data_IF_222360730194
#
_entry.id   IF_222360730194
#
_cell.length_a   1.000
_cell.length_b   1.000
_cell.length_c   1.000
_cell.angle_alpha   90.00
_cell.angle_beta   90.00
_cell.angle_gamma   90.00
#
_symmetry.space_group_name_H-M   'P 1'
#
loop_
_entity.id
_entity.type
_entity.pdbx_description
1 polymer ?
#
# COMPACT_ATOMS: atom_id res chain seq x y z
N UNK A 1 16.04 -55.80 66.07
CA UNK A 1 15.79 -54.52 65.67
C UNK A 1 15.84 -54.42 64.34
N UNK A 2 14.92 -54.52 62.81
CA UNK A 2 14.97 -54.57 62.04
C UNK A 2 14.05 -53.04 61.33
N UNK A 3 15.25 -52.42 60.54
CA UNK A 3 15.50 -50.96 60.00
C UNK A 3 14.59 -51.56 58.22
N UNK A 4 13.24 -50.99 57.84
CA UNK A 4 12.63 -50.81 56.57
C UNK A 4 13.17 -49.58 56.38
N UNK A 5 13.62 -49.83 54.98
CA UNK A 5 13.91 -48.61 54.05
C UNK A 5 13.26 -48.78 53.21
N UNK A 6 12.03 -47.44 53.27
CA UNK A 6 11.39 -47.18 52.24
C UNK A 6 11.99 -46.37 50.91
N UNK A 7 11.89 -47.30 50.04
CA UNK A 7 12.30 -47.03 48.55
C UNK A 7 11.04 -45.83 47.70
N UNK A 8 10.95 -44.78 48.01
CA UNK A 8 9.87 -44.04 47.23
C UNK A 8 10.31 -43.70 45.63
N UNK A 9 9.58 -44.37 44.91
CA UNK A 9 10.14 -44.17 43.14
C UNK A 9 9.06 -43.19 42.72
N UNK A 10 9.58 -41.86 42.72
CA UNK A 10 8.78 -40.49 41.80
C UNK A 10 8.83 -41.04 40.22
N UNK A 11 7.78 -41.24 39.67
CA UNK A 11 7.47 -41.33 38.47
C UNK A 11 7.21 -40.30 37.72
N UNK A 12 8.34 -39.59 37.22
CA UNK A 12 7.99 -38.21 36.58
C UNK A 12 7.34 -38.63 35.37
N UNK A 13 5.98 -38.24 34.84
CA UNK A 13 4.76 -38.17 33.55
C UNK A 13 5.54 -37.28 33.64
N UNK A 14 6.55 -37.17 32.21
CA UNK A 14 6.57 -36.37 31.13
C UNK A 14 5.28 -35.97 30.18
N UNK A 15 4.26 -35.27 30.74
CA UNK A 15 3.80 -34.92 29.26
C UNK A 15 4.22 -33.89 28.70
N UNK A 16 4.41 -34.70 27.50
CA UNK A 16 4.97 -33.67 26.03
C UNK A 16 3.65 -33.25 25.36
N UNK A 17 3.02 -32.18 25.85
CA UNK A 17 2.35 -31.47 25.27
C UNK A 17 2.57 -31.18 23.54
N UNK A 18 2.84 -32.05 22.66
CA UNK A 18 2.93 -31.65 21.15
C UNK A 18 1.76 -30.54 21.34
N UNK A 19 1.94 -29.46 20.72
CA UNK A 19 1.08 -28.61 20.29
C UNK A 19 1.13 -29.14 18.83
N UNK A 20 0.28 -29.21 18.34
CA UNK A 20 -0.37 -29.44 17.35
C UNK A 20 -0.37 -28.36 16.12
N UNK A 21 0.83 -27.72 15.70
CA UNK A 21 0.80 -26.48 15.30
C UNK A 21 0.17 -27.42 13.61
N UNK A 22 -1.26 -26.27 14.28
CA UNK A 22 -2.04 -26.58 12.35
C UNK A 22 -1.43 -25.63 11.84
N UNK A 23 -0.67 -26.19 10.65
CA UNK A 23 -0.15 -25.76 9.34
C UNK A 23 -1.33 -25.38 8.98
N UNK A 24 -2.34 -24.12 8.63
CA UNK A 24 -2.63 -24.02 7.84
C UNK A 24 -2.49 -24.24 6.48
N UNK A 25 -3.03 -24.88 6.05
CA UNK A 25 -2.10 -25.39 4.61
C UNK A 25 -3.04 -24.10 3.39
N UNK A 26 -2.50 -22.67 3.99
CA UNK A 26 -2.77 -21.97 2.82
C UNK A 26 -2.58 -22.27 1.29
N UNK A 27 -3.56 -21.88 0.45
CA UNK A 27 -3.08 -22.12 -0.74
C UNK A 27 -2.11 -20.79 -1.60
N UNK A 28 -0.97 -20.61 -2.28
CA UNK A 28 -0.64 -19.54 -2.43
C UNK A 28 -0.28 -19.66 -4.34
N UNK A 29 -0.54 -18.70 -4.91
CA UNK A 29 -0.74 -18.77 -6.23
C UNK A 29 0.63 -18.16 -6.80
N UNK A 30 1.25 -19.19 -7.65
CA UNK A 30 2.22 -19.29 -8.85
C UNK A 30 2.90 -17.86 -9.72
N UNK A 31 2.86 -18.09 -10.48
CA UNK A 31 2.84 -17.47 -11.84
C UNK A 31 1.53 -17.49 -12.34
N UNK A 32 0.68 -18.41 -12.18
CA UNK A 32 -1.15 -18.06 -12.65
C UNK A 32 -1.90 -18.47 -10.96
N UNK A 33 -2.90 -17.99 -11.22
CA UNK A 33 -4.12 -17.84 -10.41
C UNK A 33 -5.08 -19.29 -10.64
N UNK A 34 -5.18 -19.59 -9.40
CA UNK A 34 -6.72 -20.73 -9.44
C UNK A 34 -7.74 -19.51 -9.72
N UNK A 35 -8.99 -20.12 -10.13
CA UNK A 35 -10.09 -19.47 -10.27
C UNK A 35 -11.23 -20.82 -9.82
N UNK A 36 -12.19 -20.42 -9.23
CA UNK A 36 -13.30 -21.56 -8.43
C UNK A 36 -14.25 -20.77 -8.03
N UNK A 37 -15.19 -21.70 -8.37
CA UNK A 37 -16.83 -20.98 -7.82
C UNK A 37 -16.55 -20.42 -6.53
N UNK A 38 -17.43 -19.37 -6.35
CA UNK A 38 -18.05 -18.72 -5.15
C UNK A 38 -18.14 -19.47 -3.94
N UNK A 39 -19.33 -20.52 -4.82
CA UNK A 39 -20.00 -21.64 -3.43
C UNK A 39 -18.80 -22.32 -3.25
N UNK A 40 -17.83 -23.10 -3.81
CA UNK A 40 -17.08 -23.62 -3.68
C UNK A 40 -16.32 -23.14 -2.00
N UNK A 41 -16.76 -21.50 -2.23
CA UNK A 41 -15.32 -21.10 -0.58
C UNK A 41 -16.69 -20.35 0.22
N UNK A 42 -17.78 -21.10 0.36
CA UNK A 42 -19.13 -20.81 0.99
C UNK A 42 -19.41 -19.46 0.84
N UNK A 43 -19.25 -18.86 0.14
CA UNK A 43 -19.89 -17.28 -0.88
C UNK A 43 -20.67 -17.28 -1.72
N UNK A 44 -21.87 -16.48 -1.86
CA UNK A 44 -22.93 -16.38 -2.83
C UNK A 44 -22.30 -15.99 -4.14
N UNK A 45 -22.25 -16.65 -5.51
CA UNK A 45 -22.27 -15.95 -6.93
C UNK A 45 -22.66 -14.34 -7.02
N UNK A 46 -23.46 -14.22 -6.16
CA UNK A 46 -24.29 -13.04 -6.48
C UNK A 46 -23.72 -11.83 -5.40
N UNK A 47 -23.18 -12.04 -4.44
CA UNK A 47 -22.44 -11.53 -3.65
C UNK A 47 -21.32 -10.56 -4.35
N UNK A 48 -20.48 -11.97 -5.37
CA UNK A 48 -19.34 -11.37 -5.60
C UNK A 48 -20.00 -10.56 -6.84
N UNK A 49 -21.00 -10.76 -7.62
CA UNK A 49 -21.27 -9.97 -8.63
C UNK A 49 -21.61 -8.82 -8.42
N UNK A 50 -22.24 -8.82 -7.13
CA UNK A 50 -22.81 -7.34 -6.73
C UNK A 50 -21.49 -6.13 -6.74
N UNK A 51 -20.49 -6.67 -5.94
CA UNK A 51 -19.52 -6.47 -5.41
C UNK A 51 -18.87 -5.63 -6.89
N UNK A 52 -18.42 -6.52 -7.78
CA UNK A 52 -18.13 -6.37 -8.98
C UNK A 52 -18.82 -4.87 -9.65
N UNK A 53 -20.16 -5.26 -9.56
CA UNK A 53 -21.17 -4.20 -10.74
C UNK A 53 -20.97 -2.83 -10.08
N UNK A 54 -21.20 -2.90 -8.50
CA UNK A 54 -20.36 -1.47 -7.84
C UNK A 54 -19.42 -0.65 -8.26
N UNK A 55 -18.24 -1.90 -8.11
CA UNK A 55 -17.03 -1.28 -8.93
C UNK A 55 -17.09 -0.53 -10.29
N UNK A 56 -17.58 -1.25 -11.40
CA UNK A 56 -18.43 -0.83 -12.48
C UNK A 56 -19.20 0.14 -12.87
N UNK A 57 -19.93 0.55 -12.02
CA UNK A 57 -20.49 1.84 -11.82
C UNK A 57 -19.52 3.17 -11.84
N UNK A 58 -18.43 3.21 -12.10
CA UNK A 58 -17.13 3.98 -12.46
C UNK A 58 -17.00 3.56 -13.60
N UNK A 59 -16.92 4.06 -14.97
CA UNK A 59 -16.31 4.38 -15.93
C UNK A 59 -14.78 4.14 -16.39
N UNK A 60 -14.00 4.56 -14.87
CA UNK A 60 -12.21 4.62 -14.95
C UNK A 60 -12.00 3.38 -14.51
N UNK A 61 -13.28 2.21 -13.79
CA UNK A 61 -12.62 1.07 -13.63
C UNK A 61 -11.97 0.08 -14.44
N UNK A 62 -10.81 -0.31 -14.67
CA UNK A 62 -9.87 -1.02 -15.63
C UNK A 62 -10.55 -2.60 -15.42
N UNK A 63 -10.24 -2.97 -13.89
CA UNK A 63 -9.94 -4.28 -13.59
C UNK A 63 -10.58 -4.45 -12.21
N UNK A 64 -11.06 -5.59 -11.55
CA UNK A 64 -11.28 -5.89 -10.30
C UNK A 64 -11.18 -7.16 -10.47
N UNK A 65 -10.41 -7.73 -8.77
CA UNK A 65 -10.00 -9.38 -8.60
C UNK A 65 -10.92 -9.41 -6.86
N UNK A 66 -11.42 -10.65 -6.97
CA UNK A 66 -11.60 -10.73 -5.96
C UNK A 66 -11.24 -12.41 -5.34
N UNK A 67 -10.53 -12.45 -4.35
CA UNK A 67 -10.20 -13.67 -4.20
C UNK A 67 -10.47 -14.12 -2.60
N UNK A 68 -11.17 -15.26 -2.79
CA UNK A 68 -11.12 -16.29 -1.34
C UNK A 68 -10.06 -17.11 -0.82
N UNK A 69 -9.27 -17.55 0.52
CA UNK A 69 -8.54 -18.01 0.20
C UNK A 69 -7.46 -18.69 -0.43
N UNK A 70 -6.94 -17.67 -0.97
CA UNK A 70 -5.90 -17.43 -2.18
C UNK A 70 -6.16 -17.66 -3.35
N UNK A 71 -7.04 -18.08 -4.15
CA UNK A 71 -8.26 -18.36 -4.82
C UNK A 71 -8.85 -17.18 -5.54
N UNK A 72 -8.82 -17.04 -7.04
CA UNK A 72 -9.72 -16.36 -7.54
C UNK A 72 -11.23 -16.93 -7.44
N UNK A 73 -12.12 -16.00 -7.30
CA UNK A 73 -13.59 -16.53 -6.82
C UNK A 73 -14.21 -15.03 -7.72
N UNK A 74 -13.87 -14.32 -8.69
CA UNK A 74 -14.83 -13.24 -9.09
C UNK A 74 -13.57 -12.64 -10.02
N UNK A 75 -13.67 -12.24 -11.14
CA UNK A 75 -13.13 -11.29 -11.60
C UNK A 75 -13.90 -10.47 -12.62
N UNK A 76 -13.51 -8.69 -13.50
CA UNK A 76 -13.96 -8.28 -14.35
C UNK A 76 -12.96 -7.67 -14.60
N UNK A 77 -12.64 -7.27 -15.79
CA UNK A 77 -12.18 -6.62 -16.82
C UNK A 77 -13.37 -5.40 -17.58
N UNK A 78 -12.25 -4.29 -17.84
CA UNK A 78 -13.20 -3.49 -19.15
C UNK A 78 -12.93 -4.05 -20.06
N UNK A 79 -13.87 -3.31 -21.28
CA UNK A 79 -13.97 -3.44 -22.84
C UNK A 79 -12.57 -3.49 -23.26
N UNK A 80 -11.88 -4.00 -23.79
CA UNK A 80 -10.26 -4.43 -24.22
C UNK A 80 -9.03 -4.05 -23.30
N UNK A 81 -9.35 -4.76 -22.17
CA UNK A 81 -8.98 -4.82 -21.18
C UNK A 81 -8.51 -6.24 -20.57
N UNK A 82 -7.56 -7.15 -20.04
CA UNK A 82 -7.36 -8.63 -19.27
C UNK A 82 -7.10 -8.35 -18.12
N UNK A 83 -6.58 -9.62 -17.40
CA UNK A 83 -5.86 -9.72 -16.54
C UNK A 83 -4.41 -9.68 -16.47
N UNK A 84 -3.79 -9.09 -18.09
CA UNK A 84 -2.16 -8.79 -17.57
C UNK A 84 -2.13 -7.04 -18.22
N UNK A 85 -3.28 -6.45 -17.91
CA UNK A 85 -3.59 -5.43 -18.42
C UNK A 85 -3.19 -4.25 -16.79
N UNK A 86 -2.28 -3.29 -17.28
CA UNK A 86 -1.48 -2.40 -16.16
C UNK A 86 -2.34 -1.57 -15.71
N UNK A 87 -2.57 -1.45 -14.20
CA UNK A 87 -3.15 0.46 -14.04
C UNK A 87 -1.63 0.69 -12.97
N UNK A 88 -1.85 1.94 -13.37
CA UNK A 88 -1.01 2.54 -11.94
C UNK A 88 -0.92 2.88 -10.25
N UNK A 89 -0.55 2.33 -9.60
CA UNK A 89 -0.77 2.35 -8.58
C UNK A 89 -1.14 3.69 -7.76
N UNK A 90 -0.46 4.63 -8.14
CA UNK A 90 -0.81 5.84 -7.06
C UNK A 90 -0.34 5.76 -6.06
N UNK A 91 -0.37 6.29 -5.02
CA UNK A 91 -0.02 6.04 -4.13
C UNK A 91 -0.01 4.49 -3.37
N UNK A 92 -0.67 3.92 -3.36
CA UNK A 92 -0.49 2.29 -3.01
C UNK A 92 0.70 1.68 -3.40
N UNK A 93 1.74 2.71 -3.51
CA UNK A 93 3.23 2.11 -3.90
C UNK A 93 4.02 2.48 -2.59
N UNK A 94 3.70 3.66 -1.53
CA UNK A 94 3.64 3.79 -0.49
C UNK A 94 4.15 2.29 0.33
N UNK A 95 2.82 2.30 0.81
CA UNK A 95 2.66 0.58 1.26
C UNK A 95 3.47 -0.25 1.25
N UNK A 96 4.31 -0.06 -0.28
CA UNK A 96 5.60 -1.51 -0.61
C UNK A 96 6.57 -1.46 -0.14
N UNK A 97 6.74 -0.12 -0.23
CA UNK A 97 8.04 0.78 0.32
C UNK A 97 8.43 0.42 1.74
N UNK A 98 6.89 0.89 2.31
CA UNK A 98 7.06 0.69 4.05
C UNK A 98 7.17 -1.20 4.22
N UNK A 99 6.70 -1.85 3.35
CA UNK A 99 7.07 -3.26 3.21
C UNK A 99 8.75 -3.68 3.28
N UNK A 100 9.33 -2.84 2.81
CA UNK A 100 10.95 -2.98 2.89
C UNK A 100 11.56 -2.34 3.91
N UNK A 101 10.76 -1.29 5.02
CA UNK A 101 11.38 -1.18 5.48
C UNK A 101 11.04 -2.17 7.04
N UNK A 102 10.12 -2.81 6.76
CA UNK A 102 9.90 -4.19 7.76
C UNK A 102 10.86 -4.99 7.50
N UNK A 103 11.15 -5.45 5.93
CA UNK A 103 12.21 -6.77 5.75
C UNK A 103 13.63 -6.17 6.09
N UNK A 104 13.81 -4.81 5.60
CA UNK A 104 15.07 -4.11 6.34
C UNK A 104 15.36 -4.41 7.93
N UNK A 105 14.13 -4.31 9.05
CA UNK A 105 14.36 -4.54 10.21
C UNK A 105 14.53 -5.72 10.79
N UNK A 106 14.10 -6.72 9.95
CA UNK A 106 14.13 -7.96 10.16
C UNK A 106 15.48 -8.47 9.47
N UNK A 107 16.18 -8.03 8.64
CA UNK A 107 17.71 -8.23 8.38
C UNK A 107 18.82 -7.51 9.31
N UNK A 108 18.24 -6.88 10.21
CA UNK A 108 19.54 -5.85 10.95
C UNK A 108 20.01 -5.20 10.38
N UNK A 109 19.56 -4.60 8.81
CA UNK A 109 19.96 -3.44 8.33
C UNK A 109 19.24 -2.11 9.15
N UNK A 110 18.23 -2.19 8.99
CA UNK A 110 17.13 -0.88 10.19
C UNK A 110 17.14 -1.62 11.59
N UNK A 111 17.84 -0.95 12.80
CA UNK A 111 17.32 -1.22 13.86
C UNK A 111 15.92 -0.99 14.55
N UNK A 112 15.22 -0.33 13.99
CA UNK A 112 13.85 -0.34 14.57
C UNK A 112 13.14 1.01 13.65
N UNK A 113 12.01 0.81 13.78
CA UNK A 113 11.14 1.98 13.86
C UNK A 113 11.28 3.00 14.36
N UNK A 114 11.94 3.05 15.50
CA UNK A 114 11.87 3.76 16.59
C UNK A 114 13.33 4.67 16.15
N UNK A 115 14.12 3.82 15.35
CA UNK A 115 15.38 4.95 15.05
C UNK A 115 15.13 5.97 14.36
N UNK A 116 15.61 6.96 14.70
CA UNK A 116 16.34 8.04 14.35
C UNK A 116 16.48 8.45 12.85
N UNK A 117 15.77 9.41 11.99
CA UNK A 117 16.18 8.73 10.44
C UNK A 117 17.69 9.93 10.35
N UNK A 118 17.99 10.81 11.58
CA UNK A 118 19.35 11.24 11.29
C UNK A 118 20.56 10.42 10.98
N UNK A 119 20.36 9.00 11.96
CA UNK A 119 20.99 7.69 11.91
C UNK A 119 21.50 7.72 10.62
N UNK A 120 20.71 7.61 9.53
CA UNK A 120 20.95 7.42 8.29
C UNK A 120 21.18 7.93 7.12
N UNK A 121 20.45 9.47 7.72
CA UNK A 121 20.43 10.61 6.40
C UNK A 121 21.20 11.53 6.92
N UNK A 122 22.36 11.74 6.95
CA UNK A 122 24.12 12.47 7.88
C UNK A 122 23.91 13.53 7.44
N UNK A 123 22.40 14.11 6.12
CA UNK A 123 22.38 15.95 5.72
C UNK A 123 21.54 16.49 6.83
N UNK A 124 20.70 15.16 7.04
CA UNK A 124 19.47 16.05 8.37
C UNK A 124 20.54 15.79 9.73
N UNK A 125 21.56 16.84 10.10
CA UNK A 125 22.14 17.14 10.47
C UNK A 125 21.15 18.91 11.77
N UNK A 126 19.96 18.77 11.54
CA UNK A 126 19.06 19.95 12.21
C UNK A 126 18.05 19.13 13.02
N UNK A 127 17.03 19.70 13.44
CA UNK A 127 15.89 19.19 13.81
C UNK A 127 15.32 18.32 12.95
N UNK A 128 15.43 17.74 12.07
CA UNK A 128 14.74 16.68 11.04
C UNK A 128 15.82 15.26 11.41
N UNK A 129 16.43 15.32 11.91
CA UNK A 129 17.32 14.20 12.33
C UNK A 129 17.18 13.85 13.70
N UNK A 130 16.09 14.18 14.46
CA UNK A 130 15.15 13.58 15.46
C UNK A 130 14.04 12.70 14.99
N UNK A 131 13.53 12.95 14.32
CA UNK A 131 12.21 12.10 13.01
C UNK A 131 12.73 10.56 13.20
N UNK A 132 11.74 10.59 13.54
CA UNK A 132 11.69 8.55 14.17
C UNK A 132 11.28 7.83 12.14
N UNK A 133 11.91 6.72 11.96
CA UNK A 133 11.44 6.19 10.91
C UNK A 133 9.65 6.02 11.02
N UNK A 134 9.29 5.57 12.10
CA UNK A 134 7.98 5.64 12.51
C UNK A 134 7.29 6.64 11.63
N UNK A 135 7.70 8.14 12.10
CA UNK A 135 6.99 9.25 12.10
C UNK A 135 6.99 9.65 10.68
N UNK A 136 7.77 8.95 9.59
CA UNK A 136 7.91 8.90 8.27
C UNK A 136 6.26 8.23 7.60
N UNK A 137 6.31 6.84 8.14
CA UNK A 137 5.74 5.95 7.94
C UNK A 137 4.36 5.96 8.57
N UNK A 138 4.15 6.92 9.61
CA UNK A 138 2.47 6.90 9.73
C UNK A 138 2.77 8.38 9.41
N UNK A 139 2.95 9.47 9.10
CA UNK A 139 2.45 10.45 8.08
C UNK A 139 2.80 11.79 9.27
N UNK A 140 3.65 11.47 10.27
CA UNK A 140 3.70 12.30 10.94
C UNK A 140 5.20 13.03 11.20
N UNK A 141 5.90 13.27 10.54
CA UNK A 141 6.94 13.62 10.30
C UNK A 141 7.14 15.12 10.84
N UNK A 142 5.94 16.06 10.79
CA UNK A 142 6.06 17.57 11.08
C UNK A 142 6.84 18.45 10.05
N UNK A 143 7.52 17.74 8.85
CA UNK A 143 7.73 17.81 7.56
C UNK A 143 6.77 19.41 6.81
N UNK A 144 7.49 20.39 6.42
CA UNK A 144 7.11 21.31 5.78
C UNK A 144 6.48 21.39 4.25
N UNK A 145 5.18 20.11 4.64
CA UNK A 145 5.43 20.11 2.98
C UNK A 145 3.61 19.45 2.92
N UNK A 146 2.67 20.50 3.49
CA UNK A 146 1.39 20.05 3.50
C UNK A 146 0.52 19.41 1.83
N UNK A 147 -0.16 18.82 2.57
CA UNK A 147 -0.61 17.31 1.09
C UNK A 147 -1.17 18.31 -0.08
N UNK A 148 -1.55 19.26 0.17
CA UNK A 148 -2.10 20.34 -0.57
C UNK A 148 -0.86 21.09 -2.18
N UNK A 149 0.20 20.83 -1.70
CA UNK A 149 0.78 21.56 -2.39
C UNK A 149 2.03 20.21 -2.99
N UNK A 150 1.15 18.36 -3.05
CA UNK A 150 2.65 17.47 -3.23
C UNK A 150 2.99 17.34 -4.44
N UNK A 151 2.04 18.59 -5.81
CA UNK A 151 2.63 19.22 -7.08
C UNK A 151 4.17 19.51 -6.94
N UNK A 152 3.92 20.44 -6.19
CA UNK A 152 6.18 20.55 -6.00
C UNK A 152 6.86 19.77 -6.05
N UNK A 153 7.08 18.83 -5.32
CA UNK A 153 7.75 17.36 -5.41
C UNK A 153 7.60 16.77 -7.00
N UNK A 154 6.68 16.60 -7.38
CA UNK A 154 5.88 15.79 -8.56
C UNK A 154 6.89 16.31 -9.52
N UNK A 155 6.51 18.18 -9.63
CA UNK A 155 7.30 18.58 -10.76
C UNK A 155 8.72 18.99 -10.60
N UNK A 156 9.56 18.51 -9.67
CA UNK A 156 11.08 18.58 -10.08
C UNK A 156 11.35 17.46 -11.16
N UNK A 157 12.82 17.43 -11.44
CA UNK A 157 13.41 16.53 -12.05
C UNK A 157 14.34 15.95 -10.74
N UNK A 158 14.56 16.38 -9.86
CA UNK A 158 15.09 14.70 -8.83
C UNK A 158 14.25 15.60 -7.43
N UNK A 159 13.45 14.26 -7.74
CA UNK A 159 12.38 14.30 -6.61
C UNK A 159 13.03 14.14 -4.62
N UNK A 160 14.14 13.03 -4.85
CA UNK A 160 14.57 13.04 -4.19
C UNK A 160 15.54 14.45 -3.29
N UNK A 161 16.31 14.92 -4.15
CA UNK A 161 16.83 16.51 -3.68
C UNK A 161 15.74 17.18 -2.90
N UNK A 162 14.71 17.44 -4.04
CA UNK A 162 13.91 18.11 -3.41
C UNK A 162 13.25 17.90 -1.78
N UNK A 163 13.34 16.07 -1.69
CA UNK A 163 12.75 16.16 -0.61
C UNK A 163 13.39 16.64 0.64
N UNK A 164 14.85 16.13 -0.07
CA UNK A 164 16.08 16.45 1.27
C UNK A 164 15.81 18.18 1.57
N UNK A 165 15.59 18.84 0.61
CA UNK A 165 15.46 20.04 1.21
C UNK A 165 14.14 20.98 2.26
N UNK A 166 13.38 19.94 2.21
CA UNK A 166 12.13 20.25 3.24
C UNK A 166 12.25 20.34 4.09
N UNK A 167 11.98 21.24 5.30
CA UNK A 167 12.46 21.74 6.67
C UNK A 167 11.24 20.88 7.34
N UNK A 168 11.06 21.66 8.58
CA UNK A 168 10.59 20.97 9.75
C UNK A 168 9.40 22.23 10.03
N UNK A 169 8.32 22.38 9.93
CA UNK A 169 7.54 22.82 11.23
C UNK A 169 6.74 22.47 12.15
N UNK A 170 6.44 21.21 12.23
CA UNK A 170 5.76 21.37 13.56
C UNK A 170 6.81 19.54 14.33
N UNK A 171 7.18 19.99 15.71
CA UNK A 171 7.38 18.55 16.68
C UNK A 171 6.77 16.65 15.63
N UNK A 172 8.06 16.36 15.45
CA UNK A 172 7.45 14.93 14.70
C UNK A 172 6.70 14.67 16.01
N UNK A 173 5.63 13.32 15.41
CA UNK A 173 4.66 12.54 16.20
C UNK A 173 3.70 13.05 16.82
N UNK A 174 3.30 14.40 16.65
CA UNK A 174 2.04 15.17 16.93
C UNK A 174 1.02 15.13 16.04
N UNK A 175 1.10 15.03 14.56
CA UNK A 175 0.03 15.22 14.02
C UNK A 175 0.30 14.67 12.47
N UNK A 176 -0.98 13.99 12.50
CA UNK A 176 -1.22 13.27 11.16
C UNK A 176 -0.81 14.61 9.98
N UNK A 177 -0.44 14.18 8.86
CA UNK A 177 -0.04 15.32 7.83
C UNK A 177 0.40 14.34 6.67
N UNK A 178 -0.77 14.19 5.58
CA UNK A 178 -0.45 13.00 4.59
C UNK A 178 0.72 13.96 3.72
N UNK A 179 2.04 12.95 3.25
CA UNK A 179 3.01 14.16 2.97
C UNK A 179 3.64 12.99 2.05
N UNK A 180 3.92 13.53 0.92
CA UNK A 180 4.53 12.85 -0.32
C UNK A 180 6.48 12.77 0.49
N UNK A 181 6.83 13.80 0.98
CA UNK A 181 8.37 13.42 0.91
C UNK A 181 8.32 12.47 1.92
N UNK A 182 7.99 12.47 2.88
CA UNK A 182 7.93 11.30 3.86
C UNK A 182 8.63 9.84 3.35
N UNK A 183 7.32 9.64 2.15
CA UNK A 183 7.64 8.53 1.84
C UNK A 183 9.06 8.40 0.41
N UNK A 184 8.98 9.25 -0.29
CA UNK A 184 10.42 9.83 -0.99
C UNK A 184 11.74 9.84 0.06
N UNK A 185 11.69 9.94 1.10
CA UNK A 185 12.86 10.08 2.14
C UNK A 185 12.72 8.79 2.39
N UNK A 186 11.58 7.81 2.44
CA UNK A 186 12.02 6.30 3.00
C UNK A 186 12.50 5.71 1.70
N UNK A 187 12.86 6.44 0.81
CA UNK A 187 13.78 5.58 -0.30
C UNK A 187 15.00 6.08 0.21
N UNK A 188 15.33 6.66 0.75
CA UNK A 188 17.32 7.13 0.95
C UNK A 188 17.37 6.05 1.98
N UNK A 189 16.70 6.67 3.18
CA UNK A 189 17.04 5.64 3.95
C UNK A 189 16.86 3.85 3.88
N UNK A 190 16.16 3.61 3.41
CA UNK A 190 16.71 2.12 2.34
C UNK A 190 18.14 2.05 1.96
N UNK A 191 18.57 2.83 1.14
CA UNK A 191 19.45 3.05 0.21
C UNK A 191 20.63 3.44 0.86
N UNK A 192 20.87 4.20 2.99
CA UNK A 192 21.85 4.37 3.14
C UNK A 192 21.89 2.92 3.99
N UNK A 193 21.12 2.67 4.16
CA UNK A 193 20.86 1.23 5.31
C UNK A 193 21.30 0.12 5.06
N UNK A 194 21.56 -0.38 3.53
CA UNK A 194 21.40 -1.44 2.61
C UNK A 194 22.50 -1.43 1.41
N UNK A 195 22.99 -0.26 1.18
CA UNK A 195 23.72 0.17 -0.09
C UNK A 195 22.93 -0.18 -1.23
N UNK A 196 21.58 -0.29 -1.40
CA UNK A 196 20.70 -1.11 -2.76
C UNK A 196 19.76 0.02 -2.75
N UNK A 197 19.60 0.24 -3.74
CA UNK A 197 18.23 1.30 -4.47
C UNK A 197 17.23 0.50 -3.80
N UNK A 198 16.31 1.73 -3.72
CA UNK A 198 14.99 0.96 -3.54
C UNK A 198 14.29 0.02 -4.73
N UNK A 199 14.34 0.54 -5.88
CA UNK A 199 13.52 0.13 -6.58
C UNK A 199 14.28 -1.81 -7.03
N UNK A 200 15.57 -1.82 -6.50
CA UNK A 200 15.76 -2.82 -7.20
C UNK A 200 16.06 -3.75 -5.47
N UNK A 201 15.67 -3.25 -4.17
CA UNK A 201 15.46 -3.97 -2.81
C UNK A 201 13.81 -4.37 -3.30
N UNK A 202 12.69 -3.64 -3.75
CA UNK A 202 11.39 -3.98 -4.31
C UNK A 202 11.55 -5.13 -5.03
N UNK A 203 12.65 -5.17 -6.10
CA UNK A 203 12.40 -6.66 -6.91
C UNK A 203 13.12 -7.92 -6.67
N UNK A 204 13.93 -7.73 -5.81
CA UNK A 204 14.29 -8.75 -4.65
C UNK A 204 13.56 -9.22 -4.16
N UNK A 205 12.89 -8.39 -3.07
CA UNK A 205 12.87 -8.87 -1.75
C UNK A 205 11.02 -9.02 -1.79
N UNK A 206 10.65 -8.32 -2.77
CA UNK A 206 8.85 -8.67 -3.31
C UNK A 206 8.64 -9.28 -4.22
N UNK A 207 8.89 -8.57 -5.50
CA UNK A 207 8.68 -8.72 -6.81
C UNK A 207 8.42 -10.52 -7.17
N UNK A 208 9.74 -10.87 -7.09
CA UNK A 208 10.88 -11.58 -7.73
C UNK A 208 10.16 -13.43 -6.04
N UNK A 209 10.30 -12.83 -5.07
CA UNK A 209 9.27 -13.80 -4.26
C UNK A 209 7.87 -13.88 -4.76
N UNK A 210 6.92 -12.91 -4.68
CA UNK A 210 5.61 -13.58 -5.12
C UNK A 210 5.37 -13.30 -6.54
N UNK A 211 6.67 -14.12 -7.43
CA UNK A 211 6.59 -14.01 -9.05
C UNK A 211 6.22 -13.29 -9.84
N UNK A 212 6.34 -11.59 -9.53
CA UNK A 212 5.84 -10.87 -10.30
C UNK A 212 6.56 -10.22 -11.48
N UNK A 213 6.25 -10.37 -12.40
CA UNK A 213 7.33 -10.23 -13.33
C UNK A 213 7.17 -9.22 -14.49
N UNK A 214 5.64 -8.66 -14.69
CA UNK A 214 5.37 -7.87 -15.52
C UNK A 214 5.03 -6.59 -14.40
N UNK A 215 5.84 -5.65 -14.77
CA UNK A 215 6.13 -4.47 -13.62
C UNK A 215 6.22 -3.29 -14.33
N UNK A 216 5.97 -2.21 -13.89
CA UNK A 216 7.26 -0.28 -14.04
C UNK A 216 7.17 -0.10 -13.09
N UNK A 217 8.58 0.33 -12.59
CA UNK A 217 8.46 1.35 -11.69
C UNK A 217 8.73 2.74 -12.38
N UNK A 218 7.78 3.72 -11.55
CA UNK A 218 8.56 4.82 -12.51
C UNK A 218 9.44 5.73 -11.48
N UNK A 219 10.36 6.67 -11.78
CA UNK A 219 11.44 7.45 -11.98
C UNK A 219 11.54 8.35 -12.29
N UNK A 220 11.87 9.14 -11.71
CA UNK A 220 12.02 10.76 -11.76
C UNK A 220 13.43 11.17 -13.05
N UNK A 221 13.63 12.37 -13.67
CA UNK A 221 14.76 12.61 -14.85
C UNK A 221 15.92 12.24 -14.13
N UNK A 222 16.23 11.84 -12.86
CA UNK A 222 17.10 11.40 -12.49
C UNK A 222 17.41 10.25 -12.31
N UNK A 223 16.49 9.45 -12.50
CA UNK A 223 16.59 7.84 -12.38
C UNK A 223 16.36 7.42 -10.92
N UNK A 224 15.80 8.44 -9.77
CA UNK A 224 15.25 7.80 -8.40
C UNK A 224 14.16 7.05 -8.57
N UNK A 225 14.17 5.73 -7.97
CA UNK A 225 12.25 5.48 -7.89
C UNK A 225 11.38 6.28 -7.31
N UNK A 226 10.56 6.47 -7.81
CA UNK A 226 9.18 7.80 -6.83
C UNK A 226 9.14 6.51 -6.26
N UNK A 227 9.24 6.55 -4.70
CA UNK A 227 8.69 5.50 -3.46
C UNK A 227 7.57 5.92 -2.97
N UNK A 228 7.11 7.28 -3.06
CA UNK A 228 6.13 7.76 -2.74
C UNK A 228 4.70 7.40 -3.86
N UNK A 229 5.01 7.17 -5.21
CA UNK A 229 4.04 7.02 -5.95
C UNK A 229 4.55 5.72 -7.21
N UNK A 230 3.79 5.26 -7.63
CA UNK A 230 3.77 4.70 -8.93
C UNK A 230 4.68 3.53 -9.23
N UNK A 231 3.77 2.61 -9.11
CA UNK A 231 4.45 1.10 -10.04
C UNK A 231 2.87 1.24 -11.00
N UNK A 232 3.54 0.11 -11.98
CA UNK A 232 2.32 -0.33 -12.91
C UNK A 232 2.50 -1.62 -12.65
N UNK A 233 1.47 -2.67 -12.23
CA UNK A 233 1.70 -3.95 -12.15
C UNK A 233 -0.38 -4.11 -12.48
N UNK A 234 -0.60 -5.73 -12.65
CA UNK A 234 -2.05 -6.02 -12.92
C UNK A 234 -2.52 -6.10 -11.49
N UNK A 235 -4.31 -6.08 -11.82
CA UNK A 235 -4.75 -6.31 -10.63
C UNK A 235 -4.44 -7.57 -9.84
N UNK A 236 -4.26 -8.57 -10.52
CA UNK A 236 -3.65 -9.91 -10.03
C UNK A 236 -2.44 -10.35 -9.01
N UNK A 237 -1.16 -8.85 -9.68
CA UNK A 237 -0.01 -9.17 -9.30
C UNK A 237 0.00 -8.25 -8.10
N UNK A 238 -1.24 -7.47 -7.96
CA UNK A 238 -1.62 -6.31 -6.59
C UNK A 238 -1.74 -7.62 -5.88
N UNK A 239 -2.93 -7.93 -6.05
CA UNK A 239 -3.43 -8.82 -4.82
C UNK A 239 -2.56 -10.20 -4.32
N UNK A 240 -1.55 -10.22 -5.22
CA UNK A 240 -0.74 -11.16 -4.43
C UNK A 240 0.44 -10.35 -3.19
N UNK A 241 0.33 -9.45 -3.17
CA UNK A 241 0.84 -8.21 -2.38
C UNK A 241 -0.33 -8.51 -0.82
N UNK A 242 -1.27 -8.12 -1.04
CA UNK A 242 -2.47 -8.18 -0.61
C UNK A 242 -2.57 -9.46 0.63
N UNK A 243 -1.99 -10.41 -0.73
CA UNK A 243 -2.34 -11.65 -0.08
C UNK A 243 -0.78 -12.17 1.13
N UNK A 244 0.03 -12.04 0.89
CA UNK A 244 0.97 -11.30 1.44
C UNK A 244 0.66 -10.96 2.78
N UNK A 245 0.18 -9.62 3.02
CA UNK A 245 -0.28 -8.95 4.72
C UNK A 245 -0.98 -9.59 5.10
N UNK A 246 -2.54 -9.71 4.15
CA UNK A 246 -3.42 -10.90 5.10
C UNK A 246 -3.07 -11.81 5.89
N UNK A 247 -1.61 -12.80 4.77
CA UNK A 247 -1.20 -13.89 5.65
C UNK A 247 -0.07 -13.50 6.88
N UNK A 248 0.04 -12.45 7.24
CA UNK A 248 0.90 -12.48 8.09
C UNK A 248 2.48 -12.52 7.58
N UNK A 249 2.59 -11.96 6.42
CA UNK A 249 3.82 -11.80 5.73
C UNK A 249 4.63 -12.89 5.36
N UNK A 250 3.74 -14.20 5.95
CA UNK A 250 4.12 -15.32 4.90
C UNK A 250 3.79 -15.33 3.37
N UNK A 251 4.53 -16.18 2.70
CA UNK A 251 4.34 -16.75 1.41
C UNK A 251 5.18 -18.35 1.16
N UNK A 252 4.32 -19.10 1.16
CA UNK A 252 4.25 -20.49 0.66
C UNK A 252 5.33 -21.03 2.08
N UNK A 253 6.61 -21.42 1.93
CA UNK A 253 7.23 -21.97 3.65
C UNK A 253 8.12 -20.62 4.31
N UNK A 254 8.14 -19.69 3.39
CA UNK A 254 9.07 -17.97 3.80
C UNK A 254 7.96 -17.08 4.59
N UNK A 255 8.84 -16.59 5.44
CA UNK A 255 8.51 -15.58 6.44
C UNK A 255 8.99 -14.12 5.14
N UNK A 256 8.80 -13.35 4.42
CA UNK A 256 8.87 -12.52 3.73
C UNK A 256 9.44 -11.44 4.67
N UNK A 257 8.22 -10.88 5.75
CA UNK A 257 7.93 -9.67 6.24
C UNK A 257 7.34 -10.42 7.22
N UNK A 258 8.64 -10.23 8.85
CA UNK A 258 7.73 -10.50 10.24
C UNK A 258 6.43 -10.33 10.57
N UNK A 259 5.57 -11.72 11.31
CA UNK A 259 4.59 -10.88 11.73
C UNK A 259 4.11 -9.54 12.64
N UNK A 260 5.27 -10.05 12.97
CA UNK A 260 5.16 -8.49 14.40
C UNK A 260 5.14 -7.03 13.28
N UNK A 261 6.01 -6.77 12.48
CA UNK A 261 5.80 -5.52 11.29
C UNK A 261 3.94 -5.96 10.92
N UNK A 262 3.74 -6.88 10.48
CA UNK A 262 2.39 -6.85 9.90
C UNK A 262 1.50 -6.52 10.95
N UNK A 263 1.34 -7.09 12.40
CA UNK A 263 0.31 -6.66 13.76
C UNK A 263 0.59 -5.28 13.38
N UNK A 264 1.72 -4.59 13.12
CA UNK A 264 2.32 -3.12 13.32
C UNK A 264 1.25 -2.63 12.63
N UNK A 265 1.52 -2.80 11.12
CA UNK A 265 1.09 -2.28 10.09
C UNK A 265 -0.77 -1.90 10.05
N UNK A 266 -1.50 -3.03 10.81
CA UNK A 266 -3.05 -3.24 10.81
C UNK A 266 -3.14 -3.05 12.48
N UNK A 267 -2.73 -1.53 13.15
CA UNK A 267 -3.22 -0.93 14.17
C UNK A 267 -3.89 0.63 13.44
N UNK A 268 -4.41 0.85 14.32
CA UNK A 268 -5.10 2.76 13.61
C UNK A 268 -4.29 2.95 14.63
N UNK A 269 -2.85 3.85 14.11
CA UNK A 269 -2.20 5.02 14.79
C UNK A 269 -3.25 6.16 14.84
N UNK A 270 -3.44 6.44 13.58
CA UNK A 270 -3.93 7.98 13.34
C UNK A 270 -5.71 7.78 13.30
N UNK A 271 -6.42 8.39 14.05
CA UNK A 271 -7.74 8.40 12.93
C UNK A 271 -8.08 10.06 12.22
N UNK A 272 -8.70 9.56 11.22
CA UNK A 272 -8.46 10.52 10.06
C UNK A 272 -9.73 11.34 10.33
N UNK A 273 -10.88 10.87 11.01
CA UNK A 273 -11.99 11.83 11.15
C UNK A 273 -11.65 12.76 11.59
N UNK A 274 -12.58 13.97 11.38
CA UNK A 274 -13.85 14.02 11.09
C UNK A 274 -14.48 14.60 9.53
N UNK A 275 -12.37 14.04 8.99
CA UNK A 275 -12.21 15.07 7.55
C UNK A 275 -12.59 13.67 6.39
N UNK A 276 -13.02 13.13 6.55
CA UNK A 276 -13.56 11.66 5.62
C UNK A 276 -15.34 12.20 5.51
N UNK A 277 -16.08 11.72 4.91
CA UNK A 277 -17.17 11.26 4.84
C UNK A 277 -17.60 9.95 4.66
N UNK A 278 -16.71 9.10 4.58
CA UNK A 278 -16.90 7.83 4.57
C UNK A 278 -16.51 6.77 5.84
N UNK A 279 -16.84 5.51 5.45
CA UNK A 279 -15.87 4.12 6.42
C UNK A 279 -14.14 4.32 5.65
N UNK A 280 -14.18 4.91 4.75
CA UNK A 280 -13.13 4.51 3.35
C UNK A 280 -11.90 5.64 3.92
N UNK A 281 -10.81 4.63 4.57
CA UNK A 281 -9.89 5.39 4.76
C UNK A 281 -9.34 6.41 5.94
N UNK A 282 -10.20 5.77 7.14
CA UNK A 282 -10.35 6.50 8.01
C UNK A 282 -9.16 6.68 9.01
N UNK A 283 -8.60 5.42 9.15
CA UNK A 283 -7.16 5.41 10.00
C UNK A 283 -6.07 4.91 9.61
N UNK A 284 -5.35 5.51 9.58
CA UNK A 284 -3.69 4.86 9.12
C UNK A 284 -2.65 4.60 9.99
N UNK A 285 -1.60 3.91 9.74
CA UNK A 285 -0.97 3.30 9.93
C UNK A 285 0.61 2.60 9.30
N UNK A 286 1.69 3.03 9.11
CA UNK A 286 2.49 2.66 8.75
C UNK A 286 2.59 2.47 7.00
N UNK A 287 2.35 3.39 6.36
CA UNK A 287 1.89 3.77 4.66
C UNK A 287 0.49 2.64 4.56
N UNK A 288 -0.08 2.55 5.17
CA UNK A 288 -1.48 1.59 5.08
C UNK A 288 -2.64 2.93 5.78
N UNK A 289 -4.15 2.60 4.88
CA UNK A 289 -5.13 3.17 5.70
C UNK A 289 -6.09 1.40 6.42
N UNK A 290 -6.46 2.29 7.24
CA UNK A 290 -7.48 1.32 7.42
C UNK A 290 -9.33 1.57 7.18
N UNK A 291 -9.96 0.75 6.76
CA UNK A 291 -11.62 1.26 6.24
C UNK A 291 -12.48 0.69 6.89
N UNK A 292 -13.52 0.99 7.45
CA UNK A 292 -14.67 0.36 8.33
C UNK A 292 -14.49 -0.65 9.74
N UNK A 293 -13.48 0.73 10.21
CA UNK A 293 -12.51 -0.39 11.73
C UNK A 293 -14.35 -0.28 12.81
N UNK A 294 -15.25 0.17 12.63
CA UNK A 294 -16.08 0.19 13.79
C UNK A 294 -17.19 -0.99 13.37
N UNK A 295 -17.73 -1.35 14.64
CA UNK A 295 -18.26 -2.31 14.22
C UNK A 295 -17.55 -4.33 14.83
N UNK A 296 -16.65 -4.56 15.13
CA UNK A 296 -15.64 -5.36 15.23
C UNK A 296 -15.36 -5.58 13.60
N UNK A 297 -15.58 -5.17 12.04
CA UNK A 297 -15.49 -5.41 11.16
C UNK A 297 -13.89 -4.15 10.81
N UNK A 298 -12.79 -5.25 10.40
CA UNK A 298 -11.44 -3.94 9.59
C UNK A 298 -11.47 -4.68 8.55
N UNK A 299 -11.36 -3.47 7.20
CA UNK A 299 -10.78 -3.62 6.06
C UNK A 299 -9.57 -2.68 6.24
N UNK A 300 -8.63 -3.55 5.89
CA UNK A 300 -7.06 -2.77 5.62
C UNK A 300 -6.99 -2.19 4.29
N UNK A 301 -6.38 -1.42 4.18
CA UNK A 301 -6.00 -1.51 2.32
C UNK A 301 -5.11 0.06 2.02
N UNK A 302 -4.14 -0.65 0.71
CA UNK A 302 -3.58 -0.12 -0.12
C UNK A 302 -4.58 0.95 -0.58
N UNK A 303 -4.10 2.78 -0.44
CA UNK A 303 -4.95 3.53 -1.42
C UNK A 303 -4.27 4.34 -2.73
N UNK A 304 -4.49 4.31 -3.67
CA UNK A 304 -4.35 5.41 -4.52
C UNK A 304 -4.96 6.23 -4.74
N UNK A 305 -4.84 7.48 -5.77
CA UNK A 305 -5.45 8.20 -6.10
C UNK A 305 -6.29 7.87 -7.64
N UNK A 306 -7.60 8.01 -7.66
CA UNK A 306 -8.65 7.41 -8.05
C UNK A 306 -9.22 6.52 -8.13
N UNK A 307 -9.12 5.72 -6.92
CA UNK A 307 -9.45 4.98 -6.52
C UNK A 307 -8.92 3.09 -7.20
N UNK A 308 -7.72 3.50 -6.80
CA UNK A 308 -6.95 2.14 -6.77
C UNK A 308 -6.89 2.16 -5.44
N UNK A 309 -7.12 0.57 -5.25
CA UNK A 309 -7.56 -0.01 -3.92
C UNK A 309 -6.55 -1.78 -4.40
N UNK A 310 -6.51 -2.36 -2.92
CA UNK A 310 -6.13 -3.25 -2.83
C UNK A 310 -6.55 -3.74 -0.87
N UNK A 311 -7.86 -4.36 -0.97
CA UNK A 311 -8.40 -4.53 0.58
C UNK A 311 -8.13 -6.09 0.91
N UNK A 312 -7.54 -5.61 2.26
CA UNK A 312 -7.62 -6.60 2.96
C UNK A 312 -8.52 -6.72 3.83
N UNK A 313 -9.39 -8.21 3.88
CA UNK A 313 -9.64 -8.76 4.72
C UNK A 313 -8.73 -10.05 5.63
N UNK A 314 -8.14 -9.83 6.83
CA UNK A 314 -7.67 -10.41 7.53
C UNK A 314 -8.15 -11.80 7.88
N UNK A 315 -9.30 -11.54 8.36
CA UNK A 315 -10.18 -12.61 9.26
C UNK A 315 -10.62 -13.73 8.53
N UNK A 316 -11.13 -13.12 7.28
CA UNK A 316 -12.08 -13.58 6.46
C UNK A 316 -10.99 -14.69 5.16
N UNK A 317 -9.60 -14.28 4.95
CA UNK A 317 -8.50 -14.45 3.63
C UNK A 317 -9.15 -14.12 2.53
N UNK A 318 -9.87 -12.86 3.21
CA UNK A 318 -10.66 -12.05 1.36
C UNK A 318 -9.56 -10.81 0.92
N UNK A 319 -9.18 -10.86 -0.27
CA UNK A 319 -8.57 -9.86 -0.81
C UNK A 319 -9.38 -9.16 -2.42
N UNK A 320 -10.02 -7.80 -2.37
CA UNK A 320 -10.27 -7.36 -3.19
C UNK A 320 -9.53 -6.32 -3.57
N UNK A 321 -9.31 -6.49 -4.98
CA UNK A 321 -8.07 -5.33 -5.83
C UNK A 321 -8.79 -4.73 -6.80
N UNK A 322 -8.81 -3.39 -6.85
CA UNK A 322 -9.86 -2.94 -8.01
C UNK A 322 -8.92 -1.71 -8.50
N UNK A 323 -8.79 -1.79 -9.93
CA UNK A 323 -7.52 -0.84 -10.08
C UNK A 323 -8.13 0.20 -11.69
N UNK A 324 -7.71 1.05 -12.02
CA UNK A 324 -8.45 2.46 -12.88
C UNK A 324 -7.44 1.96 -14.32
N UNK A 325 -8.38 2.94 -15.24
CA UNK A 325 -7.92 3.08 -17.06
C UNK A 325 -7.03 4.18 -16.49
N UNK A 326 -6.14 4.31 -15.68
CA UNK A 326 -5.08 5.33 -15.47
C UNK A 326 -3.65 4.95 -15.78
N UNK A 327 -3.12 4.86 -17.01
CA UNK A 327 -2.15 4.24 -17.77
C UNK A 327 -1.13 5.58 -17.84
N UNK A 328 -0.23 5.50 -18.07
CA UNK A 328 0.85 5.84 -18.16
C UNK A 328 1.43 6.15 -19.66
N UNK A 329 1.23 7.14 -20.78
CA UNK A 329 1.34 7.26 -21.56
C UNK A 329 2.94 6.71 -22.27
N UNK A 330 2.71 6.07 -23.30
CA UNK A 330 4.24 5.17 -23.47
C UNK A 330 5.26 6.22 -23.56
N UNK A 331 6.10 6.33 -22.12
CA UNK A 331 7.30 7.33 -21.74
C UNK A 331 7.99 6.93 -21.32
N UNK A 332 8.00 4.87 -21.08
CA UNK A 332 9.10 3.90 -20.70
C UNK A 332 9.01 4.47 -19.00
N UNK A 333 10.25 4.16 -18.39
CA UNK A 333 10.23 4.28 -16.77
C UNK A 333 10.05 5.75 -16.31
N UNK A 334 10.21 6.38 -17.28
CA UNK A 334 10.68 7.82 -16.65
C UNK A 334 9.82 8.93 -16.74
N UNK A 335 8.97 9.57 -15.47
CA UNK A 335 8.38 10.51 -15.34
C UNK A 335 8.90 11.41 -16.39
N UNK A 336 7.82 12.41 -17.49
CA UNK A 336 7.91 13.12 -17.58
C UNK A 336 7.00 14.16 -17.55
N UNK A 337 7.11 15.58 -17.75
CA UNK A 337 6.47 16.44 -17.44
C UNK A 337 5.30 16.51 -18.32
N UNK A 338 5.68 16.39 -19.47
CA UNK A 338 4.44 16.91 -20.47
C UNK A 338 4.76 18.05 -21.12
N UNK A 339 2.73 18.29 -21.45
CA UNK A 339 2.93 20.11 -21.45
C UNK A 339 3.63 21.02 -20.82
N UNK A 340 3.90 20.53 -18.86
CA UNK A 340 3.66 21.14 -17.98
C UNK A 340 5.69 21.65 -18.51
N UNK A 341 6.38 20.76 -19.01
CA UNK A 341 8.02 20.99 -18.63
C UNK A 341 8.35 22.51 -19.47
N UNK A 342 7.35 22.99 -20.06
CA UNK A 342 7.55 24.10 -20.72
C UNK A 342 7.23 25.67 -19.90
N UNK A 343 6.70 24.82 -18.58
CA UNK A 343 6.19 26.01 -17.63
C UNK A 343 7.26 26.05 -16.24
N UNK A 344 8.34 24.96 -16.49
CA UNK A 344 9.63 25.02 -15.48
C UNK A 344 10.24 26.17 -15.55
N UNK A 345 10.55 27.22 -16.44
CA UNK A 345 10.99 28.22 -16.51
C UNK A 345 10.31 29.42 -15.50
N UNK A 346 9.32 29.00 -15.59
CA UNK A 346 8.47 30.26 -14.04
C UNK A 346 8.81 30.06 -12.74
N UNK A 347 9.66 29.04 -12.71
CA UNK A 347 9.90 28.30 -11.12
C UNK A 347 8.79 27.40 -10.50
N UNK A 348 8.99 26.36 -9.89
CA UNK A 348 7.97 25.21 -9.44
C UNK A 348 6.83 26.10 -8.88
N UNK A 349 6.87 27.12 -8.18
CA UNK A 349 5.71 27.19 -7.20
C UNK A 349 4.63 27.99 -8.58
N UNK A 350 5.19 28.84 -9.73
CA UNK A 350 4.64 29.75 -10.85
C UNK A 350 3.99 28.61 -11.85
N UNK A 351 4.75 27.45 -12.12
CA UNK A 351 4.28 26.32 -12.90
C UNK A 351 3.22 25.46 -11.95
N UNK A 352 3.00 25.36 -10.51
CA UNK A 352 2.09 24.72 -10.27
C UNK A 352 0.78 25.21 -10.37
N UNK A 353 0.72 26.58 -10.08
CA UNK A 353 0.00 27.80 -9.97
C UNK A 353 -1.10 27.94 -10.80
N UNK A 354 0.43 27.85 -12.05
CA UNK A 354 -0.53 28.16 -13.54
C UNK A 354 -1.00 26.66 -13.97
N UNK A 355 -0.37 25.20 -13.76
CA UNK A 355 -0.85 23.69 -13.68
C UNK A 355 -2.17 24.16 -13.24
N UNK A 356 -2.16 24.26 -12.07
CA UNK A 356 -3.68 24.04 -10.96
C UNK A 356 -4.90 24.87 -11.65
N UNK A 357 -4.44 26.11 -12.02
CA UNK A 357 -5.69 26.89 -12.94
C UNK A 357 -5.89 26.46 -14.50
N UNK A 358 -4.76 26.09 -15.13
CA UNK A 358 -5.27 25.09 -16.08
C UNK A 358 -6.07 23.63 -16.27
N UNK A 359 -6.32 23.19 -15.03
CA UNK A 359 -6.73 22.01 -14.63
C UNK A 359 -8.43 22.63 -14.40
N UNK A 360 -8.04 23.28 -13.10
CA UNK A 360 -9.52 23.90 -12.87
C UNK A 360 -10.44 24.49 -14.12
N UNK A 361 -9.53 24.93 -15.36
CA UNK A 361 -10.64 25.07 -15.99
C UNK A 361 -10.54 24.35 -17.32
N UNK A 362 -10.77 22.95 -17.23
CA UNK A 362 -10.44 21.96 -17.80
C UNK A 362 -9.46 22.03 -19.43
N UNK A 363 -8.20 23.11 -19.26
CA UNK A 363 -7.64 22.93 -20.39
C UNK A 363 -6.23 21.77 -20.47
N UNK A 364 -6.05 21.34 -19.68
CA UNK A 364 -5.55 20.02 -18.80
C UNK A 364 -5.72 19.12 -17.88
N UNK A 365 -5.37 18.02 -18.54
CA UNK A 365 -5.95 16.84 -17.11
C UNK A 365 -4.74 16.90 -15.91
N UNK A 366 -5.24 17.06 -15.35
CA UNK A 366 -3.85 16.37 -13.89
C UNK A 366 -3.27 15.12 -14.48
N UNK A 367 -1.89 15.07 -13.82
CA UNK A 367 -1.08 14.14 -14.59
C UNK A 367 -0.84 13.69 -16.31
N UNK A 368 -0.46 15.13 -16.98
CA UNK A 368 -0.65 15.06 -18.47
C UNK A 368 -0.11 14.00 -18.99
N UNK A 369 0.62 13.06 -18.21
CA UNK A 369 1.42 11.46 -18.74
C UNK A 369 0.61 10.58 -18.54
N UNK A 370 -0.43 10.80 -18.16
CA UNK A 370 -1.57 9.45 -17.99
C UNK A 370 -2.81 9.94 -18.34
N UNK A 371 -3.23 8.69 -18.73
CA UNK A 371 -4.43 8.34 -19.63
C UNK A 371 -5.24 8.20 -18.53
N UNK A 372 -6.70 9.37 -17.89
CA UNK A 372 -7.78 8.89 -17.32
C UNK A 372 -8.70 9.33 -18.12
N UNK A 373 -9.90 8.78 -17.53
CA UNK A 373 -11.23 9.02 -17.67
C UNK A 373 -12.13 9.93 -16.84
N UNK A 374 -11.64 10.22 -16.12
CA UNK A 374 -12.23 11.27 -14.86
C UNK A 374 -10.86 12.12 -14.23
N UNK A 375 -11.97 13.43 -14.59
CA UNK A 375 -10.57 14.40 -13.53
C UNK A 375 -9.86 14.08 -12.26
N UNK A 376 -9.03 15.23 -11.91
CA UNK A 376 -8.69 15.03 -10.43
C UNK A 376 -9.66 15.53 -9.71
N UNK A 377 -10.87 16.89 -9.62
CA UNK A 377 -11.65 17.46 -8.95
C UNK A 377 -12.96 15.84 -9.04
N UNK A 378 -13.19 15.10 -9.89
CA UNK A 378 -14.34 14.09 -9.77
C UNK A 378 -13.68 13.35 -8.75
N UNK A 379 -12.31 12.77 -8.75
CA UNK A 379 -11.75 11.77 -8.26
C UNK A 379 -11.44 12.00 -6.18
N UNK A 380 -11.51 13.49 -6.28
CA UNK A 380 -11.51 13.55 -4.53
C UNK A 380 -12.72 14.08 -4.30
N UNK A 381 -13.78 13.95 -5.39
CA UNK A 381 -15.51 14.86 -5.10
C UNK A 381 -15.82 13.48 -3.97
N UNK A 382 -16.71 14.50 -3.07
CA UNK A 382 -17.91 13.65 -2.08
C UNK A 382 -18.28 11.98 -2.52
N UNK A 383 -18.74 12.66 -3.83
CA UNK A 383 -19.48 11.65 -4.56
C UNK A 383 -19.02 10.17 -5.57
N UNK A 384 -17.44 10.98 -5.06
CA UNK A 384 -16.86 9.31 -5.75
C UNK A 384 -16.52 8.44 -4.64
N UNK A 385 -16.45 9.57 -3.59
CA UNK A 385 -15.96 8.73 -1.59
C UNK A 385 -17.04 7.75 -1.29
N UNK A 386 -18.42 8.13 -1.49
CA UNK A 386 -19.44 7.86 -1.02
C UNK A 386 -19.91 7.08 -1.93
N UNK A 387 -19.70 6.64 -3.38
CA UNK A 387 -19.42 5.62 -4.29
C UNK A 387 -19.08 4.29 -3.55
N UNK A 388 -17.80 4.74 -3.15
CA UNK A 388 -16.73 3.69 -2.18
C UNK A 388 -17.07 3.26 -0.72
N UNK A 389 -18.07 3.87 -0.52
CA UNK A 389 -18.92 3.12 0.52
C UNK A 389 -19.26 2.08 0.53
N UNK A 390 -20.23 1.91 -0.11
CA UNK A 390 -21.10 1.08 -1.38
C UNK A 390 -20.25 0.02 -1.33
N UNK A 391 -18.70 -0.25 -2.01
CA UNK A 391 -18.34 -1.05 -2.39
C UNK A 391 -17.19 -1.59 -1.02
N UNK A 392 -17.17 -1.07 0.09
CA UNK A 392 -16.88 -1.23 1.23
C UNK A 392 -17.70 -2.45 2.15
N UNK A 393 -19.29 -2.31 1.79
CA UNK A 393 -20.11 -2.79 2.04
C UNK A 393 -20.68 -4.16 1.08
N UNK A 394 -20.16 -4.20 -0.11
CA UNK A 394 -20.28 -5.20 -0.24
C UNK A 394 -18.97 -6.64 -0.32
N UNK A 395 -18.35 -6.03 0.35
CA UNK A 395 -16.88 -6.46 0.91
C UNK A 395 -17.14 -6.94 2.27
N UNK A 396 -17.74 -6.23 2.63
CA UNK A 396 -18.57 -6.73 4.17
C UNK A 396 -19.59 -7.97 3.94
N UNK A 397 -20.12 -7.97 2.84
CA UNK A 397 -21.12 -9.21 2.53
C UNK A 397 -20.61 -10.10 2.35
N UNK A 398 -18.84 -10.09 1.54
CA UNK A 398 -18.71 -11.78 1.22
C UNK A 398 -17.81 -12.36 2.48
N UNK A 399 -17.79 -11.56 3.74
CA UNK A 399 -17.44 -12.02 4.89
C UNK A 399 -19.10 -12.79 5.84
N UNK A 400 -19.75 -12.38 4.98
CA UNK A 400 -21.14 -12.41 6.49
C UNK A 400 -21.75 -14.14 5.75
N UNK A 401 -21.54 -14.99 6.79
CA UNK A 401 -22.27 -16.23 6.21
C UNK A 401 -23.65 -15.53 6.58
N UNK A 402 -24.24 -15.93 5.32
CA UNK A 402 -25.41 -15.83 5.45
C UNK A 402 -26.27 -17.14 5.54
N UNK A 403 -26.38 -17.47 6.77
CA UNK A 403 -27.87 -18.41 7.16
C UNK A 403 -28.79 -18.25 6.07
#
# INVERSE_FOLDING_TARGET
>A
MKNKIFLSIYVAIFITLSSLVYSSNYYYPGSSWDSVSPESQNIKSKNVEDLIDIAFTDESTLGVVVIKNGKIIGEKYASGYDENSHGTSWSMAKSYYAALVGISIDRGEIGSLDDKVGKYLEYFNDERSKIKIRDLLDMSSGLDFPSHEHEKMFFQDDHLAYAQTVGVEKEAGLKFEYNNVNSMLIGDVLFQATGKKADLLFEERILEPLQITNYKLWKDEKGNVMTYCCVDMSARDYSKFGLLFGRNGKWNNDQIISKSFVDETFQVIWDTTPKRFTRLNRGYSLHWWVSAYEDNFKIFNTSGKFGQYTFVDRENDIIVTRITKYNQQDTGDVQKWGPMKYLKWAGVDNAVKIGRSLIEKGVIESGSNVITPITDSEGESKEFYVRYEDFIDGIENLSCDCH
#
